data_IF_197013096006
#
_entry.id   IF_197013096006
#
_cell.length_a   1.000
_cell.length_b   1.000
_cell.length_c   1.000
_cell.angle_alpha   90.00
_cell.angle_beta   90.00
_cell.angle_gamma   90.00
#
_symmetry.space_group_name_H-M   'P 1'
#
loop_
_entity.id
_entity.type
_entity.pdbx_description
1 polymer ?
#
# COMPACT_ATOMS: atom_id res chain seq x y z
N UNK A 1 -1.66 1.35 17.64
CA UNK A 1 -3.14 1.39 17.63
C UNK A 1 -3.13 0.37 15.95
N UNK A 2 -3.57 -0.43 15.67
CA UNK A 2 -4.02 -1.08 14.86
C UNK A 2 -5.28 -1.09 14.02
N UNK A 3 -4.94 -1.61 12.69
CA UNK A 3 -5.86 -0.92 11.63
C UNK A 3 -5.94 -2.03 10.64
N UNK A 4 -7.05 -3.10 10.65
CA UNK A 4 -7.19 -4.36 10.13
C UNK A 4 -7.78 -4.08 8.69
N UNK A 5 -7.27 -4.54 7.73
CA UNK A 5 -7.81 -3.85 5.95
C UNK A 5 -9.09 -4.25 6.31
N UNK A 6 -9.05 -5.35 6.52
CA UNK A 6 -10.51 -6.58 6.38
C UNK A 6 -11.98 -5.33 6.95
N UNK A 7 -11.51 -4.43 7.95
CA UNK A 7 -12.56 -4.04 8.52
C UNK A 7 -13.05 -2.28 7.37
N UNK A 8 -11.63 -2.25 6.47
CA UNK A 8 -12.16 -1.55 5.58
C UNK A 8 -12.47 -2.36 4.55
N UNK A 9 -13.35 -3.47 4.28
CA UNK A 9 -13.15 -3.87 3.24
C UNK A 9 -12.43 -4.82 2.22
N UNK A 10 -11.28 -4.88 3.12
CA UNK A 10 -10.46 -6.00 1.93
C UNK A 10 -11.28 -7.19 2.27
N UNK A 11 -10.79 -7.94 0.79
CA UNK A 11 -11.57 -9.84 0.56
C UNK A 11 -9.72 -10.27 0.36
N UNK A 12 -9.71 -11.26 0.75
CA UNK A 12 -8.42 -12.38 0.90
C UNK A 12 -8.41 -13.66 -0.28
N UNK A 13 -9.30 -13.26 -1.68
CA UNK A 13 -9.12 -13.84 -2.73
C UNK A 13 -8.39 -14.26 -3.61
N UNK A 14 -7.35 -12.97 -3.21
CA UNK A 14 -6.05 -13.29 -4.31
C UNK A 14 -6.28 -12.33 -6.00
N UNK A 15 -7.50 -11.88 -5.84
CA UNK A 15 -8.18 -11.34 -7.35
C UNK A 15 -8.84 -9.65 -7.08
N UNK A 16 -9.63 -9.95 -5.99
CA UNK A 16 -10.17 -8.53 -5.67
C UNK A 16 -8.74 -7.19 -5.74
N UNK A 17 -9.50 -6.21 -6.28
CA UNK A 17 -8.48 -5.36 -6.50
C UNK A 17 -8.81 -4.00 -4.87
N UNK A 18 -7.67 -4.74 -3.45
CA UNK A 18 -7.91 -4.17 -2.17
C UNK A 18 -6.95 -2.97 -2.47
N UNK A 19 -7.12 -2.14 -3.08
CA UNK A 19 -6.37 -0.86 -2.90
C UNK A 19 -6.82 0.00 -2.11
N UNK A 20 -8.43 0.48 -2.32
CA UNK A 20 -9.35 1.32 -1.88
C UNK A 20 -9.45 0.75 -0.59
N UNK A 21 -9.45 -0.65 -0.19
CA UNK A 21 -9.58 -0.68 1.52
C UNK A 21 -8.15 -0.32 2.53
N UNK A 22 -6.91 -1.01 1.32
CA UNK A 22 -5.97 -0.62 2.26
C UNK A 22 -5.73 0.89 2.44
N UNK A 23 -5.90 1.77 1.19
CA UNK A 23 -5.63 3.03 1.60
C UNK A 23 -6.63 3.64 2.51
N UNK A 24 -7.53 3.54 2.53
CA UNK A 24 -8.86 3.91 3.73
C UNK A 24 -8.28 3.38 5.04
N UNK A 25 -7.52 2.20 5.50
CA UNK A 25 -7.15 1.61 6.35
C UNK A 25 -5.76 2.41 7.17
N UNK A 26 -4.58 3.07 6.11
CA UNK A 26 -3.57 3.68 6.03
C UNK A 26 -4.14 5.62 6.21
N UNK A 27 -4.82 5.86 5.92
CA UNK A 27 -5.08 7.22 5.79
C UNK A 27 -5.68 7.67 7.21
N UNK A 28 -7.13 6.32 7.80
CA UNK A 28 -7.18 6.45 8.79
C UNK A 28 -6.18 6.29 9.54
N UNK A 29 -4.95 5.95 10.01
CA UNK A 29 -4.19 5.05 11.32
C UNK A 29 -3.44 6.59 10.61
N UNK A 30 -2.87 7.05 9.49
CA UNK A 30 -2.40 8.27 9.62
C UNK A 30 -3.24 9.64 9.97
N UNK A 31 -4.44 9.64 10.44
CA UNK A 31 -5.46 11.05 10.79
C UNK A 31 -5.37 10.87 12.11
N UNK A 32 -5.40 9.30 12.77
CA UNK A 32 -5.01 9.39 14.42
C UNK A 32 -3.89 9.42 14.88
N UNK A 33 -2.72 9.60 14.19
CA UNK A 33 -1.16 10.01 14.83
C UNK A 33 -0.47 9.11 14.37
N UNK A 34 -0.63 8.01 13.39
CA UNK A 34 0.03 6.54 13.57
C UNK A 34 -0.28 5.30 14.29
N UNK A 35 0.51 4.54 13.92
CA UNK A 35 0.26 3.06 14.21
C UNK A 35 0.49 1.98 13.37
N UNK A 36 -0.11 0.99 13.17
CA UNK A 36 0.23 -0.72 12.33
C UNK A 36 -1.44 -0.80 11.39
N UNK A 37 -1.10 -0.76 10.25
CA UNK A 37 -1.86 -1.01 9.62
C UNK A 37 -1.63 -2.40 9.19
N UNK A 38 -2.74 -3.80 9.40
CA UNK A 38 -2.21 -4.90 9.74
C UNK A 38 -2.96 -5.58 8.24
N UNK A 39 -1.94 -6.43 7.38
CA UNK A 39 -2.99 -7.21 6.57
C UNK A 39 -2.63 -8.50 7.07
N UNK A 40 -3.57 -9.33 7.24
CA UNK A 40 -3.65 -10.29 7.98
C UNK A 40 -3.52 -11.31 7.12
N UNK A 41 -3.59 -12.92 7.39
CA UNK A 41 -3.01 -14.13 6.69
C UNK A 41 -3.97 -13.97 5.53
N UNK A 42 -3.42 -14.06 4.78
CA UNK A 42 -4.29 -14.19 3.17
C UNK A 42 -3.89 -13.61 2.11
N UNK A 43 -4.43 -13.72 0.96
CA UNK A 43 -3.93 -13.56 -0.33
C UNK A 43 -4.60 -12.03 -0.30
N UNK A 44 -4.01 -10.66 -1.07
CA UNK A 44 -4.50 -9.68 -0.99
C UNK A 44 -4.22 -9.17 -2.74
N UNK A 45 -4.90 -9.37 -3.60
CA UNK A 45 -4.10 -8.56 -4.61
C UNK A 45 -4.40 -6.86 -4.30
N UNK A 46 -3.51 -6.19 -4.76
CA UNK A 46 -4.10 -4.59 -4.81
C UNK A 46 -2.91 -4.26 -6.15
N UNK A 47 -3.70 -2.64 -6.55
CA UNK A 47 -2.99 -1.40 -7.19
C UNK A 47 -2.25 -0.86 -6.65
N UNK A 48 -1.45 0.42 -6.68
CA UNK A 48 -0.19 1.48 -5.54
C UNK A 48 -1.16 1.32 -4.18
N UNK A 49 -0.13 1.07 -3.54
CA UNK A 49 -0.38 1.26 -2.47
C UNK A 49 0.49 2.96 -1.78
N UNK A 50 -0.18 3.99 -1.26
CA UNK A 50 0.81 5.24 -0.71
C UNK A 50 0.56 4.99 0.21
N UNK A 51 1.93 4.70 1.07
CA UNK A 51 2.16 4.88 2.43
C UNK A 51 2.68 6.27 2.85
N UNK A 52 1.88 6.32 4.12
CA UNK A 52 1.43 7.79 4.77
C UNK A 52 2.54 7.87 6.16
N UNK A 53 2.81 8.92 6.89
CA UNK A 53 3.74 9.28 7.64
C UNK A 53 3.22 8.48 8.70
N UNK A 54 3.92 7.97 9.76
CA UNK A 54 3.99 7.24 10.83
C UNK A 54 3.31 6.24 11.41
N UNK A 55 2.95 5.50 10.04
CA UNK A 55 2.09 4.17 9.17
C UNK A 55 3.51 3.27 9.49
N UNK A 56 3.05 1.95 10.03
CA UNK A 56 3.82 0.61 10.21
C UNK A 56 2.85 0.16 9.53
N UNK A 57 3.25 -0.52 7.87
CA UNK A 57 2.82 -1.83 7.08
C UNK A 57 2.87 -2.95 7.88
N UNK A 58 2.31 -3.73 8.38
CA UNK A 58 2.97 -5.29 8.81
C UNK A 58 1.87 -6.53 8.48
N UNK A 59 2.51 -7.46 7.53
CA UNK A 59 2.16 -8.53 7.45
C UNK A 59 2.24 -9.17 8.07
N UNK A 60 1.22 -10.14 8.85
CA UNK A 60 0.69 -11.22 9.60
C UNK A 60 1.22 -12.66 8.53
N UNK A 61 2.41 -13.33 9.44
CA UNK A 61 2.58 -14.93 9.03
C UNK A 61 1.40 -15.40 8.14
N UNK A 62 1.77 -16.09 6.82
CA UNK A 62 1.26 -16.39 5.70
C UNK A 62 0.37 -15.24 4.60
N UNK A 63 0.10 -14.37 4.78
CA UNK A 63 -0.15 -13.30 4.37
C UNK A 63 0.82 -13.10 2.94
N UNK A 64 0.35 -12.88 1.90
CA UNK A 64 0.62 -12.73 0.89
C UNK A 64 -0.14 -11.24 -0.15
N UNK A 65 0.68 -10.27 -0.18
CA UNK A 65 0.69 -9.20 -0.77
C UNK A 65 0.65 -9.36 -2.41
N UNK A 66 -0.47 -9.09 -3.10
CA UNK A 66 0.04 -9.13 -4.59
C UNK A 66 -0.14 -8.00 -5.07
N UNK A 67 0.93 -7.68 -6.69
CA UNK A 67 1.32 -6.80 -7.08
C UNK A 67 0.19 -6.54 -8.36
N UNK A 68 -1.15 -6.10 -8.37
CA UNK A 68 -1.76 -6.00 -9.79
C UNK A 68 -0.55 -6.08 -10.78
N UNK A 69 -0.84 -6.83 -11.74
CA UNK A 69 -0.22 -6.43 -13.15
C UNK A 69 -0.69 -5.62 -14.35
N UNK A 70 -2.32 -5.13 -13.86
CA UNK A 70 -3.23 -4.16 -14.90
C UNK A 70 -2.63 -2.91 -14.32
N UNK A 71 -2.07 -2.17 -15.37
CA UNK A 71 -1.77 -0.96 -15.83
C UNK A 71 -2.53 0.40 -14.77
N UNK A 72 -4.18 -0.01 -15.33
CA UNK A 72 -5.11 1.33 -14.84
C UNK A 72 -5.11 0.53 -12.76
N UNK A 73 -4.73 -0.22 -12.37
CA UNK A 73 -4.43 -0.12 -11.18
C UNK A 73 -3.22 0.20 -10.23
N UNK A 74 -2.26 0.64 -11.02
CA UNK A 74 -1.22 1.08 -10.52
C UNK A 74 -0.72 2.32 -11.03
N UNK A 75 -0.79 3.40 -9.65
CA UNK A 75 -0.55 4.82 -10.30
C UNK A 75 0.76 5.01 -10.92
N UNK A 76 0.65 6.27 -12.25
CA UNK A 76 1.94 6.49 -13.29
C UNK A 76 1.94 7.92 -12.35
N UNK A 77 3.52 7.60 -11.44
CA UNK A 77 3.68 9.23 -10.86
C UNK A 77 4.50 10.10 -12.02
N UNK A 78 4.33 9.80 -13.45
CA UNK A 78 4.65 10.80 -14.21
C UNK A 78 3.44 11.34 -15.36
N UNK A 79 2.51 11.03 -15.10
CA UNK A 79 1.57 11.27 -16.01
C UNK A 79 0.44 11.62 -15.48
N UNK A 80 0.25 11.46 -13.96
CA UNK A 80 -1.11 11.72 -13.10
C UNK A 80 -0.85 13.21 -12.75
N UNK A 81 -1.47 13.83 -12.79
CA UNK A 81 -1.73 15.84 -12.78
C UNK A 81 -1.95 15.68 -11.18
N UNK A 82 -1.93 14.47 -10.47
CA UNK A 82 -1.57 14.32 -8.80
C UNK A 82 -0.31 14.67 -8.15
N UNK A 83 0.57 14.40 -8.80
CA UNK A 83 1.85 14.21 -8.31
C UNK A 83 2.65 14.79 -9.33
N UNK A 84 3.23 16.14 -8.79
CA UNK A 84 4.59 16.73 -9.47
C UNK A 84 5.85 15.84 -8.39
N UNK A 85 6.98 15.41 -9.28
CA UNK A 85 8.40 14.86 -8.85
C UNK A 85 9.34 15.85 -8.88
N UNK A 86 9.78 16.79 -7.93
CA UNK A 86 10.80 18.00 -8.81
C UNK A 86 12.67 17.18 -9.02
N UNK A 87 12.53 15.95 -8.88
CA UNK A 87 13.87 15.47 -9.32
C UNK A 87 14.08 14.86 -10.04
N UNK A 88 15.14 15.17 -10.88
CA UNK A 88 14.96 14.89 -12.31
C UNK A 88 15.86 13.37 -12.20
N UNK A 89 15.31 12.31 -11.18
CA UNK A 89 16.42 11.08 -10.95
C UNK A 89 15.49 9.99 -12.21
N UNK A 90 16.28 9.50 -13.33
CA UNK A 90 15.44 9.19 -14.29
C UNK A 90 15.51 7.47 -13.63
N UNK A 91 14.15 6.60 -13.64
CA UNK A 91 13.87 5.67 -13.06
C UNK A 91 12.79 5.23 -13.95
N UNK A 92 12.84 4.25 -14.93
CA UNK A 92 12.10 3.63 -16.31
C UNK A 92 10.69 3.38 -15.58
N UNK A 93 9.91 2.80 -17.29
CA UNK A 93 8.58 2.60 -17.35
C UNK A 93 7.61 1.47 -16.35
N UNK A 94 6.71 2.27 -15.04
CA UNK A 94 5.88 0.67 -15.07
C UNK A 94 5.35 0.79 -13.68
N UNK A 95 5.37 2.34 -12.95
CA UNK A 95 4.52 2.87 -11.80
C UNK A 95 4.93 1.77 -10.42
N UNK A 96 4.41 2.03 -9.20
CA UNK A 96 5.15 1.76 -8.24
C UNK A 96 4.14 0.74 -7.61
N UNK A 97 4.42 -0.20 -7.01
CA UNK A 97 3.36 -1.02 -5.91
C UNK A 97 3.04 -0.73 -4.64
N UNK A 98 4.33 -0.49 -4.35
CA UNK A 98 4.37 0.01 -2.76
C UNK A 98 5.22 1.70 -2.43
N UNK A 99 4.55 2.93 -2.69
CA UNK A 99 5.60 4.01 -2.15
C UNK A 99 5.14 4.97 -1.79
N UNK A 100 5.91 6.06 -1.02
CA UNK A 100 5.21 7.30 -0.05
C UNK A 100 6.38 8.59 -1.27
N UNK A 101 5.55 9.84 -0.53
CA UNK A 101 5.75 10.84 -1.21
C UNK A 101 6.18 11.95 0.12
N UNK A 102 7.00 12.78 0.21
CA UNK A 102 7.43 13.45 0.96
C UNK A 102 6.94 13.12 2.83
N UNK A 103 6.99 11.57 3.04
CA UNK A 103 6.54 11.05 4.43
C UNK A 103 7.38 10.69 5.43
N UNK A 104 7.73 10.31 6.62
CA UNK A 104 8.55 10.27 7.25
C UNK A 104 8.13 9.23 8.52
N UNK A 105 8.68 8.23 9.01
CA UNK A 105 8.73 7.54 10.21
C UNK A 105 7.79 6.58 9.41
N UNK A 106 8.24 5.70 8.37
CA UNK A 106 7.59 4.83 7.63
C UNK A 106 7.97 3.23 7.92
N UNK A 107 7.10 2.23 8.43
CA UNK A 107 8.02 0.75 8.35
C UNK A 107 7.40 -0.10 7.44
N UNK A 108 7.87 -1.36 7.29
CA UNK A 108 7.13 -2.32 6.89
C UNK A 108 7.56 -3.55 7.65
N UNK A 109 6.85 -4.44 8.17
CA UNK A 109 7.29 -5.20 9.43
C UNK A 109 6.50 -6.48 9.17
N UNK A 110 6.88 -7.26 9.72
CA UNK A 110 6.12 -8.84 9.70
C UNK A 110 6.63 -10.30 9.03
N UNK A 111 5.89 -11.24 9.02
CA UNK A 111 6.60 -12.08 8.35
C UNK A 111 5.27 -12.96 6.87
N UNK A 112 4.76 -11.64 6.37
CA UNK A 112 3.94 -12.03 5.13
C UNK A 112 4.91 -11.80 4.17
N UNK A 113 4.71 -12.44 2.73
CA UNK A 113 5.16 -12.44 1.64
C UNK A 113 4.93 -10.98 0.85
N UNK A 114 5.59 -9.74 0.31
CA UNK A 114 4.86 -8.87 -0.53
C UNK A 114 5.54 -9.36 -1.87
N UNK A 115 4.60 -9.84 -2.61
CA UNK A 115 4.58 -10.19 -4.23
C UNK A 115 4.74 -9.51 -5.51
N UNK A 116 5.42 -8.95 -5.56
CA UNK A 116 5.82 -7.62 -6.82
C UNK A 116 5.89 -8.17 -7.93
#
# INVERSE_FOLDING_TARGET
MDYRITDYGAVADGTTNNRAAIQAAVDACTVAGGGRVIVPTGQFLSGTIVLKSNVTLYLEGGTELISSLRKEDILDFFGSSEFEDPSEATGWEGGDFLCTLHEHDISILGEGTIYG
#
